data_IF_138127609463
#
_entry.id   IF_138127609463
#
_cell.length_a   1.000
_cell.length_b   1.000
_cell.length_c   1.000
_cell.angle_alpha   90.00
_cell.angle_beta   90.00
_cell.angle_gamma   90.00
#
_symmetry.space_group_name_H-M   'P 1'
#
loop_
_entity.id
_entity.type
_entity.pdbx_description
1 polymer ?
#
# COMPACT_ATOMS: atom_id res chain seq x y z
N UNK A 1 20.33 6.05 -14.74
CA UNK A 1 20.14 7.23 -14.65
C UNK A 1 18.83 7.71 -15.98
N UNK A 2 18.34 8.66 -15.30
CA UNK A 2 17.34 9.15 -16.33
C UNK A 2 16.88 10.34 -16.41
N UNK A 3 16.47 11.10 -17.51
CA UNK A 3 16.03 12.33 -17.86
C UNK A 3 14.52 12.60 -17.68
N UNK A 4 14.11 13.67 -16.48
CA UNK A 4 12.49 13.61 -16.76
C UNK A 4 12.60 15.22 -17.24
N UNK A 5 11.11 15.39 -17.78
CA UNK A 5 11.15 16.43 -18.26
C UNK A 5 9.78 17.67 -17.23
N UNK A 6 9.79 18.63 -17.43
CA UNK A 6 8.92 19.33 -15.83
C UNK A 6 8.63 20.83 -16.76
N UNK A 7 7.82 21.02 -17.66
CA UNK A 7 8.21 22.29 -18.22
C UNK A 7 9.07 22.55 -19.55
N UNK A 8 10.00 23.32 -19.30
CA UNK A 8 10.82 23.84 -19.46
C UNK A 8 12.14 23.27 -19.31
N UNK A 9 12.32 22.82 -18.02
CA UNK A 9 13.24 22.25 -16.82
C UNK A 9 13.61 20.64 -17.35
N UNK A 10 14.52 20.60 -17.65
CA UNK A 10 15.58 18.91 -17.53
C UNK A 10 16.14 18.97 -16.21
N UNK A 11 15.24 17.62 -15.57
CA UNK A 11 16.15 16.89 -14.38
C UNK A 11 16.32 15.62 -14.44
N UNK A 12 17.56 15.11 -13.47
CA UNK A 12 18.10 13.95 -13.48
C UNK A 12 17.75 13.17 -12.19
N UNK A 13 16.95 12.17 -12.69
CA UNK A 13 16.96 11.21 -11.54
C UNK A 13 18.03 10.06 -11.58
N UNK A 14 18.82 10.26 -10.83
CA UNK A 14 19.54 9.17 -10.50
C UNK A 14 19.28 7.48 -10.61
N UNK A 15 20.19 6.90 -10.04
CA UNK A 15 19.74 5.18 -9.97
C UNK A 15 19.42 5.18 -8.57
N UNK A 16 18.21 4.61 -8.20
CA UNK A 16 18.71 4.77 -6.69
C UNK A 16 19.55 4.08 -5.66
N UNK A 17 19.67 4.04 -4.46
CA UNK A 17 20.96 3.82 -3.79
C UNK A 17 20.08 2.18 -3.69
N UNK A 18 20.68 1.02 -3.56
CA UNK A 18 20.91 -0.73 -3.20
C UNK A 18 21.40 -0.91 -1.93
N UNK A 19 20.79 -0.26 -0.72
CA UNK A 19 21.18 -0.30 0.34
C UNK A 19 19.79 -0.89 1.66
N UNK A 20 20.04 -1.47 2.57
CA UNK A 20 18.80 -1.49 3.38
C UNK A 20 17.63 -0.70 3.78
N UNK A 21 18.38 0.28 3.36
CA UNK A 21 17.59 2.17 3.64
C UNK A 21 16.64 2.52 2.82
N UNK A 22 17.10 1.45 1.01
CA UNK A 22 16.11 1.94 -0.20
C UNK A 22 15.71 0.44 -0.79
N UNK A 23 14.86 0.00 0.01
CA UNK A 23 14.33 -1.53 -0.30
C UNK A 23 13.90 -1.02 -1.85
N UNK A 24 14.09 -2.28 -3.10
CA UNK A 24 13.40 -2.24 -4.30
C UNK A 24 11.79 -1.32 -4.50
N UNK A 25 11.89 -1.34 -5.66
CA UNK A 25 10.22 -0.55 -5.84
C UNK A 25 9.35 -1.81 -5.72
N UNK A 26 8.21 -1.31 -5.52
CA UNK A 26 6.89 -2.08 -5.47
C UNK A 26 6.10 -2.82 -6.72
N UNK A 27 6.10 -4.08 -6.90
CA UNK A 27 4.63 -4.78 -7.82
C UNK A 27 6.32 -4.59 -9.25
N UNK A 28 7.12 -4.46 -8.57
CA UNK A 28 8.26 -4.81 -10.36
C UNK A 28 8.52 -3.40 -10.94
N UNK A 29 7.76 -2.15 -10.57
CA UNK A 29 7.86 -1.17 -11.25
C UNK A 29 9.61 -0.66 -10.89
N UNK A 30 9.67 0.21 -11.99
CA UNK A 30 11.31 0.76 -12.39
C UNK A 30 11.02 2.19 -12.55
N UNK A 31 12.48 2.99 -12.15
CA UNK A 31 12.45 4.18 -12.50
C UNK A 31 12.00 4.93 -14.16
N UNK A 32 12.42 4.02 -14.95
CA UNK A 32 11.63 4.40 -16.27
C UNK A 32 9.71 4.64 -16.24
N UNK A 33 9.27 4.57 -15.46
CA UNK A 33 7.90 4.81 -15.11
C UNK A 33 7.64 5.87 -14.93
N UNK A 34 8.66 6.36 -14.17
CA UNK A 34 8.65 7.72 -13.39
C UNK A 34 8.46 9.29 -14.68
N UNK A 35 7.74 9.94 -13.74
CA UNK A 35 7.74 11.50 -14.07
C UNK A 35 7.68 12.37 -12.86
N UNK A 36 8.43 13.84 -14.11
CA UNK A 36 8.56 15.07 -13.12
C UNK A 36 7.16 15.86 -12.77
N UNK A 37 6.55 16.09 -11.76
CA UNK A 37 5.75 16.82 -11.61
C UNK A 37 6.36 17.97 -10.65
N UNK A 38 5.45 19.34 -10.09
CA UNK A 38 5.58 19.65 -9.07
C UNK A 38 4.63 19.71 -7.85
N UNK A 39 5.25 19.14 -6.87
CA UNK A 39 4.67 18.81 -5.50
C UNK A 39 2.99 18.73 -5.44
N UNK A 40 2.36 20.03 -6.15
CA UNK A 40 0.80 20.76 -5.22
C UNK A 40 0.26 19.69 -6.97
N UNK A 41 1.02 19.15 -7.83
CA UNK A 41 0.53 18.09 -9.07
C UNK A 41 0.29 16.68 -9.15
N UNK A 42 1.08 16.80 -7.63
CA UNK A 42 1.00 15.20 -7.19
C UNK A 42 -0.64 14.27 -6.56
N UNK A 43 -1.23 13.84 -7.06
CA UNK A 43 -2.32 13.06 -6.81
C UNK A 43 -2.55 11.36 -6.08
N UNK A 44 -3.39 11.84 -5.51
CA UNK A 44 -3.95 10.80 -4.48
C UNK A 44 -3.53 9.07 -5.36
N UNK A 45 -2.92 8.76 -4.81
CA UNK A 45 -1.98 7.31 -4.91
C UNK A 45 -0.77 6.92 -6.11
N UNK A 46 -0.41 8.26 -6.33
CA UNK A 46 0.60 8.64 -7.30
C UNK A 46 1.98 8.23 -6.51
N UNK A 47 2.83 6.96 -6.83
CA UNK A 47 4.34 6.90 -5.94
C UNK A 47 5.37 7.66 -6.01
N UNK A 48 5.51 8.51 -4.83
CA UNK A 48 6.52 9.04 -4.93
C UNK A 48 7.97 8.79 -4.35
N UNK A 49 9.13 8.65 -5.61
CA UNK A 49 10.59 8.58 -5.57
C UNK A 49 11.27 8.92 -5.08
N UNK A 50 11.23 10.33 -5.35
CA UNK A 50 12.32 11.67 -4.89
C UNK A 50 11.87 13.20 -5.26
N UNK A 51 12.87 13.70 -4.44
CA UNK A 51 12.41 14.85 -4.77
C UNK A 51 13.85 15.55 -5.09
N UNK A 52 13.34 17.20 -5.83
CA UNK A 52 14.49 17.63 -6.29
C UNK A 52 15.33 19.07 -5.45
N UNK A 53 16.44 19.34 -5.31
CA UNK A 53 16.57 20.31 -4.73
C UNK A 53 16.35 21.52 -4.74
N UNK A 54 15.74 22.80 -3.90
CA UNK A 54 16.02 24.01 -4.85
C UNK A 54 16.68 24.84 -5.38
N UNK A 55 17.98 24.15 -4.89
CA UNK A 55 19.10 25.09 -5.45
C UNK A 55 19.36 25.26 -7.11
N UNK A 56 20.23 26.70 -6.90
CA UNK A 56 20.29 26.75 -8.44
C UNK A 56 20.97 25.70 -9.29
N UNK A 57 20.97 25.38 -10.37
CA UNK A 57 21.73 24.39 -10.94
C UNK A 57 21.27 23.13 -11.70
N UNK A 58 22.58 21.92 -11.89
CA UNK A 58 21.38 20.83 -12.05
C UNK A 58 21.28 20.31 -10.49
N UNK A 59 19.82 20.25 -10.61
CA UNK A 59 18.89 19.85 -9.46
C UNK A 59 19.44 18.23 -9.24
N UNK A 60 19.91 18.06 -7.83
CA UNK A 60 20.04 16.53 -7.40
C UNK A 60 18.90 15.91 -7.05
N UNK A 61 18.35 14.77 -7.58
CA UNK A 61 17.31 13.72 -6.86
C UNK A 61 17.72 13.19 -5.82
N UNK A 62 17.14 13.60 -4.88
CA UNK A 62 16.83 12.76 -3.27
C UNK A 62 15.71 11.94 -3.02
N UNK A 63 16.60 10.45 -2.96
CA UNK A 63 15.73 9.63 -3.42
C UNK A 63 14.61 9.43 -2.05
N UNK A 64 13.15 8.96 -1.52
CA UNK A 64 12.68 8.84 -0.53
C UNK A 64 13.57 7.59 -0.02
N UNK A 65 13.48 6.92 1.15
CA UNK A 65 14.16 5.88 1.67
C UNK A 65 12.97 4.80 1.37
N UNK A 66 11.64 5.20 1.58
CA UNK A 66 10.78 3.68 1.23
C UNK A 66 9.76 4.77 0.17
N UNK A 67 9.70 4.41 -0.87
CA UNK A 67 8.59 5.40 -1.98
C UNK A 67 6.89 5.11 -1.08
N UNK A 68 6.13 5.69 -1.37
CA UNK A 68 4.84 5.78 -0.61
C UNK A 68 3.92 6.34 -1.46
N UNK A 69 2.67 6.00 -1.31
CA UNK A 69 1.75 5.81 -2.40
C UNK A 69 1.01 7.56 -1.44
N UNK A 70 1.30 8.35 -2.63
CA UNK A 70 0.59 10.32 -1.94
C UNK A 70 -1.04 10.21 -1.43
N UNK A 71 -0.92 10.70 -0.52
CA UNK A 71 -2.82 10.97 -0.53
C UNK A 71 -2.06 12.65 -0.17
N UNK A 72 -2.29 13.89 -1.17
CA UNK A 72 -2.29 14.94 -1.15
C UNK A 72 -2.84 15.54 -0.42
N UNK A 73 -2.69 16.44 0.55
CA UNK A 73 -3.91 17.36 1.44
C UNK A 73 -3.36 19.04 1.34
N UNK A 74 -4.12 19.81 1.28
CA UNK A 74 -3.77 21.07 1.84
C UNK A 74 -3.06 21.33 3.57
N UNK A 75 -2.01 22.11 3.65
CA UNK A 75 -1.60 21.61 4.64
C UNK A 75 -2.57 21.54 6.31
N UNK A 76 -3.33 22.85 6.48
CA UNK A 76 -4.38 22.83 7.21
C UNK A 76 -5.44 21.86 7.65
N UNK A 77 -5.33 20.67 6.50
CA UNK A 77 -6.28 19.21 6.13
C UNK A 77 -5.20 18.04 6.50
N UNK A 78 -3.90 18.36 6.63
CA UNK A 78 -3.09 17.61 7.06
C UNK A 78 -3.49 16.35 8.02
N UNK A 79 -3.48 14.90 7.35
CA UNK A 79 -4.28 13.92 8.63
C UNK A 79 -3.34 13.46 9.53
N UNK A 80 -1.94 14.61 9.48
CA UNK A 80 -0.89 14.40 10.84
C UNK A 80 -0.79 14.83 11.44
N UNK A 81 -1.46 16.26 12.20
CA UNK A 81 -1.65 17.13 13.05
C UNK A 81 -0.83 17.11 14.03
N UNK A 82 0.66 17.80 14.26
CA UNK A 82 1.32 17.92 15.46
C UNK A 82 3.00 16.89 15.06
N UNK A 83 2.73 16.40 13.61
CA UNK A 83 4.24 16.05 13.46
C UNK A 83 5.37 16.86 13.12
N UNK A 84 6.27 16.50 13.35
CA UNK A 84 7.71 17.45 13.63
C UNK A 84 7.82 18.45 12.45
N UNK A 85 7.53 17.84 11.23
CA UNK A 85 7.13 18.78 9.98
C UNK A 85 6.22 19.69 10.05
N UNK A 86 5.13 19.75 10.72
CA UNK A 86 4.28 20.74 10.70
C UNK A 86 4.68 21.44 11.92
N UNK A 87 4.85 21.59 12.92
CA UNK A 87 6.09 21.96 14.24
C UNK A 87 6.76 23.07 13.67
N UNK A 88 7.54 22.43 12.34
CA UNK A 88 8.70 23.73 11.63
C UNK A 88 7.64 24.11 11.03
N UNK A 89 6.88 24.18 10.03
CA UNK A 89 6.40 25.18 9.10
C UNK A 89 5.35 25.89 10.27
N UNK A 90 4.86 25.68 11.73
CA UNK A 90 4.35 26.55 12.42
C UNK A 90 5.08 27.45 13.34
N UNK A 91 6.42 26.76 13.40
CA UNK A 91 7.58 27.66 13.99
C UNK A 91 7.92 28.52 12.96
N UNK A 92 8.02 28.28 11.74
CA UNK A 92 8.19 29.85 10.93
C UNK A 92 7.44 30.51 10.62
N UNK A 93 6.25 30.13 11.18
CA UNK A 93 4.54 31.48 10.68
C UNK A 93 4.81 31.52 12.16
N UNK A 94 5.02 31.32 13.20
CA UNK A 94 5.00 31.93 14.19
C UNK A 94 6.27 33.24 14.40
N UNK A 95 7.22 33.20 13.50
CA UNK A 95 8.17 34.27 13.47
C UNK A 95 8.06 35.17 12.63
N UNK A 96 6.77 35.03 11.83
CA UNK A 96 6.09 36.24 11.60
C UNK A 96 4.88 36.20 10.35
N UNK A 97 3.74 36.56 12.08
CA UNK A 97 2.35 36.49 11.36
C UNK A 97 1.47 36.60 9.97
N UNK A 98 2.51 37.13 9.68
CA UNK A 98 1.66 37.83 8.15
C UNK A 98 2.28 36.89 7.38
N UNK A 99 2.90 35.59 7.56
CA UNK A 99 2.87 34.47 6.64
C UNK A 99 1.81 33.39 7.25
N UNK A 100 1.02 33.39 7.75
CA UNK A 100 -0.04 32.67 8.12
C UNK A 100 -0.84 32.61 6.85
N UNK A 101 -0.93 33.39 6.14
CA UNK A 101 -1.94 33.41 4.62
C UNK A 101 -1.05 33.00 3.85
N UNK A 102 0.25 32.91 3.68
CA UNK A 102 0.97 32.61 2.60
C UNK A 102 1.38 30.93 2.72
N UNK A 103 1.02 29.90 3.95
CA UNK A 103 0.81 28.97 4.09
C UNK A 103 0.62 27.68 3.03
N UNK A 104 -0.57 28.07 3.39
CA UNK A 104 -1.53 27.42 1.82
C UNK A 104 -1.18 27.03 0.45
N UNK A 105 -0.50 28.55 0.09
CA UNK A 105 -0.34 28.92 -1.27
C UNK A 105 1.47 28.50 -1.22
N UNK A 106 2.40 28.03 -0.08
CA UNK A 106 3.42 27.89 -0.23
C UNK A 106 4.06 26.33 -0.02
N UNK A 107 2.94 25.31 0.58
CA UNK A 107 3.07 24.11 1.04
C UNK A 107 2.23 23.56 0.59
N UNK A 108 2.07 21.98 0.43
CA UNK A 108 1.65 20.72 0.19
C UNK A 108 1.85 19.97 1.14
N UNK A 109 0.90 19.15 1.75
CA UNK A 109 1.13 17.90 2.48
C UNK A 109 1.48 16.51 1.72
N UNK A 110 2.08 15.92 1.61
CA UNK A 110 2.19 14.62 0.80
C UNK A 110 2.02 13.40 1.19
N UNK A 111 0.91 13.08 2.35
CA UNK A 111 1.22 12.00 3.72
C UNK A 111 1.20 10.82 2.83
N UNK A 112 2.13 9.61 3.45
CA UNK A 112 1.34 8.73 2.77
C UNK A 112 -0.34 7.99 3.09
N UNK A 113 -0.55 7.73 1.79
CA UNK A 113 -1.94 7.26 1.85
C UNK A 113 -2.49 5.98 2.87
N UNK A 114 -1.40 4.99 3.39
CA UNK A 114 -1.62 4.09 4.17
C UNK A 114 -0.82 4.57 5.69
N UNK A 115 -1.76 4.57 6.29
CA UNK A 115 -0.85 4.73 7.78
C UNK A 115 -0.85 3.37 7.69
N UNK A 116 0.78 3.12 8.27
CA UNK A 116 1.49 1.99 9.10
C UNK A 116 0.56 1.41 10.08
N UNK A 117 -0.21 0.41 10.02
CA UNK A 117 -0.45 -0.37 11.12
C UNK A 117 1.02 -1.04 12.06
N UNK A 118 1.43 -0.15 12.89
CA UNK A 118 2.32 -0.09 13.97
C UNK A 118 2.32 0.74 14.72
N UNK A 119 2.05 0.48 16.16
CA UNK A 119 1.98 1.48 17.55
C UNK A 119 4.11 2.08 17.56
N UNK A 120 3.70 3.22 17.29
CA UNK A 120 5.13 3.96 17.45
C UNK A 120 5.62 4.62 15.86
N UNK A 121 4.97 5.11 15.56
CA UNK A 121 5.81 5.92 15.05
C UNK A 121 4.51 6.25 13.82
N UNK A 122 3.63 7.82 13.71
CA UNK A 122 3.25 8.27 13.12
C UNK A 122 4.23 8.74 11.67
N UNK A 123 4.08 7.83 10.73
CA UNK A 123 4.71 7.75 9.62
C UNK A 123 4.93 9.73 9.22
N UNK A 124 5.92 10.42 9.05
CA UNK A 124 5.93 11.47 8.83
C UNK A 124 5.48 11.85 7.71
N UNK A 125 4.64 13.36 7.87
CA UNK A 125 4.11 13.73 6.67
C UNK A 125 5.18 14.52 5.82
N UNK A 126 5.32 14.08 4.93
CA UNK A 126 6.06 15.00 3.73
C UNK A 126 5.62 16.30 3.29
N UNK A 127 5.51 17.49 4.22
CA UNK A 127 5.63 18.48 3.62
C UNK A 127 6.50 19.22 2.78
N UNK A 128 5.62 19.89 1.59
CA UNK A 128 6.76 19.98 0.58
C UNK A 128 6.49 21.27 -0.20
N UNK A 129 7.49 22.27 -0.34
CA UNK A 129 7.19 23.39 -1.14
C UNK A 129 6.30 23.12 -2.38
N UNK A 130 4.87 23.68 -2.49
CA UNK A 130 4.40 23.42 -3.40
C UNK A 130 5.11 23.31 -5.24
N UNK A 131 5.67 24.23 -5.23
CA UNK A 131 6.46 23.91 -6.54
C UNK A 131 8.14 23.14 -6.96
N UNK A 132 8.45 22.82 -5.84
CA UNK A 132 9.25 21.74 -5.66
C UNK A 132 8.88 20.84 -6.65
N UNK A 133 9.92 20.27 -7.67
CA UNK A 133 9.85 19.08 -8.09
C UNK A 133 9.80 17.95 -8.18
N UNK A 134 9.18 16.87 -7.84
CA UNK A 134 9.18 15.81 -7.61
C UNK A 134 9.31 14.88 -8.64
N UNK A 135 9.67 13.12 -8.15
CA UNK A 135 9.69 12.08 -9.64
C UNK A 135 8.41 11.60 -8.52
N UNK A 136 7.61 11.13 -9.61
CA UNK A 136 6.79 9.98 -9.13
C UNK A 136 6.23 8.75 -10.00
N UNK A 137 5.79 7.88 -9.76
CA UNK A 137 4.74 7.03 -10.95
C UNK A 137 3.43 7.31 -10.63
N UNK A 138 2.88 7.35 -12.05
CA UNK A 138 1.68 7.80 -11.93
C UNK A 138 0.51 6.58 -11.24
N UNK A 139 -0.29 6.95 -10.29
CA UNK A 139 -1.03 6.36 -10.00
C UNK A 139 -1.97 4.96 -10.76
N UNK A 140 -2.57 5.39 -12.02
CA UNK A 140 -2.82 4.22 -12.99
C UNK A 140 -1.26 3.60 -13.32
N UNK A 141 -0.42 3.57 -13.78
CA UNK A 141 0.62 2.86 -13.36
C UNK A 141 0.91 2.24 -12.55
N UNK A 142 1.09 2.28 -11.41
CA UNK A 142 1.36 1.94 -10.29
C UNK A 142 0.12 0.41 -9.91
N UNK A 143 -0.96 1.38 -9.69
CA UNK A 143 -2.50 -0.15 -9.75
C UNK A 143 -2.43 -1.23 -11.25
N UNK A 144 -1.97 -0.64 -12.64
CA UNK A 144 -1.56 -2.07 -13.23
C UNK A 144 -0.64 -2.51 -12.78
N UNK A 145 0.21 -2.46 -12.43
CA UNK A 145 1.44 -3.16 -11.98
C UNK A 145 1.08 -3.75 -10.70
N UNK A 146 0.22 -3.53 -9.57
CA UNK A 146 -0.13 -4.23 -8.71
C UNK A 146 -0.87 -5.71 -9.18
N UNK A 147 -1.87 -4.88 -9.73
CA UNK A 147 -2.49 -5.89 -10.59
C UNK A 147 -1.92 -7.19 -11.34
N UNK A 148 -1.12 -6.88 -12.28
CA UNK A 148 -0.20 -7.77 -12.90
C UNK A 148 0.93 -8.32 -11.95
N UNK A 149 1.33 -7.74 -10.59
CA UNK A 149 1.68 -8.39 -9.50
C UNK A 149 0.79 -9.27 -8.76
N UNK A 150 -0.43 -9.37 -9.16
CA UNK A 150 -0.92 -10.53 -7.97
C UNK A 150 -1.42 -11.51 -8.66
N UNK A 151 -0.69 -12.85 -7.64
CA UNK A 151 -0.54 -14.13 -7.70
C UNK A 151 -1.82 -14.62 -8.40
N UNK A 152 -1.92 -15.65 -9.62
CA UNK A 152 -2.81 -16.19 -10.13
C UNK A 152 -3.99 -16.49 -9.24
N UNK A 153 -5.18 -15.88 -8.75
CA UNK A 153 -6.29 -16.80 -7.91
C UNK A 153 -6.56 -17.81 -8.36
N UNK A 154 -5.85 -18.45 -7.68
CA UNK A 154 -6.09 -20.48 -7.46
C UNK A 154 -7.66 -20.92 -6.92
N UNK A 155 -8.66 -21.22 -8.10
CA UNK A 155 -10.20 -21.64 -7.39
C UNK A 155 -9.76 -23.17 -7.03
N UNK A 156 -9.94 -22.96 -6.04
CA UNK A 156 -9.96 -24.95 -5.29
C UNK A 156 -11.60 -25.30 -5.74
N UNK A 157 -11.71 -26.31 -5.97
CA UNK A 157 -12.87 -27.10 -5.91
C UNK A 157 -12.80 -27.81 -4.31
N UNK A 158 -13.80 -27.67 -3.45
CA UNK A 158 -13.80 -28.74 -2.07
C UNK A 158 -14.29 -29.05 -2.32
N UNK A 159 -14.52 -30.96 -2.40
CA UNK A 159 -15.70 -31.55 -2.15
C UNK A 159 -15.88 -32.05 -1.08
N UNK A 160 -16.73 -32.13 -0.47
CA UNK A 160 -17.72 -32.40 0.93
C UNK A 160 -18.08 -33.90 0.67
N UNK A 161 -17.81 -35.10 1.45
CA UNK A 161 -18.80 -36.10 1.57
C UNK A 161 -19.29 -36.49 3.10
N UNK A 162 -20.53 -36.81 3.67
CA UNK A 162 -20.78 -37.53 4.61
C UNK A 162 -22.13 -38.25 4.65
N UNK A 163 -22.01 -39.51 5.09
CA UNK A 163 -22.88 -40.65 4.77
C UNK A 163 -23.85 -40.23 5.81
N UNK A 164 -25.37 -40.10 5.65
CA UNK A 164 -26.30 -40.41 6.58
C UNK A 164 -27.15 -41.52 6.58
N UNK A 165 -27.54 -41.76 7.65
CA UNK A 165 -28.47 -42.98 7.55
C UNK A 165 -29.96 -41.90 7.10
N UNK A 166 -30.83 -42.43 6.15
CA UNK A 166 -32.17 -41.65 5.85
C UNK A 166 -33.06 -42.59 5.40
N UNK A 167 -34.81 -42.02 5.86
CA UNK A 167 -35.25 -43.44 5.17
C UNK A 167 -35.93 -42.61 3.45
N UNK A 168 -34.99 -41.74 3.41
CA UNK A 168 -35.69 -41.14 1.94
C UNK A 168 -34.52 -39.94 1.85
N UNK A 169 -33.81 -40.15 0.45
CA UNK A 169 -33.26 -38.75 -0.43
C UNK A 169 -33.61 -37.75 -0.20
N UNK A 170 -34.83 -37.39 0.26
CA UNK A 170 -34.93 -35.69 0.92
C UNK A 170 -34.50 -35.68 2.48
N UNK A 171 -34.65 -36.72 2.73
CA UNK A 171 -34.26 -36.86 4.48
C UNK A 171 -32.47 -36.42 4.69
N UNK A 172 -32.20 -37.45 3.69
CA UNK A 172 -30.29 -37.04 3.58
C UNK A 172 -30.08 -35.60 2.86
N UNK A 173 -31.03 -35.25 2.06
CA UNK A 173 -30.55 -34.28 1.89
C UNK A 173 -30.96 -32.80 2.92
N UNK A 174 -32.39 -33.16 3.82
CA UNK A 174 -32.03 -32.12 4.71
C UNK A 174 -30.90 -32.53 6.13
N UNK A 175 -30.27 -33.66 6.61
CA UNK A 175 -29.71 -33.93 7.08
C UNK A 175 -28.09 -33.00 6.79
N UNK A 176 -27.83 -33.13 5.57
CA UNK A 176 -26.73 -32.56 4.96
C UNK A 176 -26.42 -31.45 4.74
N UNK A 177 -27.80 -30.76 4.66
CA UNK A 177 -27.91 -29.18 5.08
C UNK A 177 -27.97 -28.59 5.81
N UNK A 178 -28.98 -29.72 7.15
CA UNK A 178 -28.28 -29.12 8.70
C UNK A 178 -27.19 -29.35 9.39
N UNK A 179 -26.43 -30.27 8.97
CA UNK A 179 -25.00 -30.28 8.93
C UNK A 179 -24.15 -29.07 8.49
N UNK A 180 -24.34 -28.94 6.95
CA UNK A 180 -23.60 -28.34 6.93
C UNK A 180 -23.82 -26.54 7.57
N UNK A 181 -25.01 -26.51 7.90
CA UNK A 181 -25.60 -25.34 8.86
C UNK A 181 -25.16 -25.03 10.17
N UNK A 182 -24.96 -26.14 10.68
CA UNK A 182 -24.76 -26.31 12.24
C UNK A 182 -22.88 -25.99 12.04
N UNK A 183 -22.06 -26.65 10.89
CA UNK A 183 -21.02 -25.83 11.02
C UNK A 183 -20.26 -24.35 10.62
N UNK A 184 -21.46 -23.97 10.59
CA UNK A 184 -20.98 -22.35 10.19
C UNK A 184 -21.26 -21.72 11.94
N UNK A 185 -21.68 -22.29 12.50
CA UNK A 185 -22.14 -21.74 13.83
C UNK A 185 -20.85 -22.70 14.87
N UNK A 186 -21.15 -24.30 15.05
CA UNK A 186 -20.02 -24.61 16.47
C UNK A 186 -19.64 -25.82 16.37
N UNK A 187 -19.66 -27.22 14.56
CA UNK A 187 -19.12 -27.89 14.63
C UNK A 187 -17.95 -28.56 14.57
N UNK A 188 -17.90 -29.82 14.71
CA UNK A 188 -16.20 -30.23 14.64
C UNK A 188 -16.31 -30.51 12.81
N UNK A 189 -15.01 -29.43 12.76
CA UNK A 189 -14.70 -29.44 11.06
C UNK A 189 -14.31 -30.83 10.64
N UNK A 190 -14.46 -30.77 9.18
CA UNK A 190 -14.66 -32.38 8.33
C UNK A 190 -13.11 -31.88 8.22
N UNK A 191 -12.79 -33.19 7.63
CA UNK A 191 -11.55 -33.73 7.00
C UNK A 191 -11.82 -32.83 5.21
N UNK A 192 -11.12 -32.19 4.85
CA UNK A 192 -11.06 -31.53 3.77
C UNK A 192 -10.17 -32.22 2.40
N UNK A 193 -10.84 -32.61 1.86
CA UNK A 193 -9.92 -33.35 0.93
C UNK A 193 -10.15 -32.08 -0.27
N UNK A 194 -8.53 -31.60 -0.81
CA UNK A 194 -8.53 -30.87 -2.14
C UNK A 194 -8.08 -31.41 -2.73
N UNK A 195 -8.18 -31.63 -3.89
CA UNK A 195 -7.59 -32.55 -5.12
C UNK A 195 -6.97 -30.65 -5.92
N UNK A 196 -5.68 -30.60 -6.02
CA UNK A 196 -5.56 -29.86 -7.28
C UNK A 196 -5.10 -29.94 -8.82
N UNK A 197 -4.76 -29.01 -9.69
CA UNK A 197 -5.25 -29.03 -11.01
C UNK A 197 -4.54 -30.36 -11.72
N UNK A 198 -3.25 -30.72 -11.02
CA UNK A 198 -2.83 -32.21 -11.42
C UNK A 198 -3.12 -33.71 -10.92
N UNK A 199 -4.67 -33.06 -10.14
CA UNK A 199 -4.88 -34.24 -9.76
C UNK A 199 -4.46 -34.73 -8.51
N UNK A 200 -3.45 -34.25 -7.55
CA UNK A 200 -2.99 -34.13 -5.98
C UNK A 200 -4.11 -34.14 -5.29
N UNK A 201 -3.74 -35.34 -4.26
CA UNK A 201 -5.28 -35.05 -3.38
C UNK A 201 -4.30 -34.53 -1.56
N UNK A 202 -4.52 -33.75 -0.94
CA UNK A 202 -4.03 -33.05 0.01
C UNK A 202 -5.53 -33.37 0.93
N UNK A 203 -5.04 -33.76 2.08
CA UNK A 203 -6.36 -33.79 2.95
C UNK A 203 -5.74 -33.06 3.89
N UNK A 204 -6.85 -32.27 4.29
CA UNK A 204 -6.82 -30.93 5.24
C UNK A 204 -7.51 -31.25 6.57
N UNK A 205 -7.21 -31.43 7.76
CA UNK A 205 -7.52 -31.15 8.97
C UNK A 205 -7.64 -30.28 9.22
N UNK A 206 -8.71 -29.68 9.80
CA UNK A 206 -9.23 -28.27 10.23
C UNK A 206 -8.54 -28.17 11.74
N UNK A 207 -8.55 -29.12 12.30
CA UNK A 207 -8.15 -29.02 13.78
C UNK A 207 -6.71 -29.15 13.92
N UNK A 208 -6.00 -29.76 13.05
CA UNK A 208 -4.38 -29.44 13.16
C UNK A 208 -3.95 -28.34 13.53
N UNK A 209 -4.27 -27.31 13.11
CA UNK A 209 -3.91 -25.44 13.30
C UNK A 209 -4.11 -25.20 14.53
N UNK A 210 -5.06 -25.81 15.47
CA UNK A 210 -5.57 -25.36 16.78
C UNK A 210 -4.66 -25.96 17.56
N UNK A 211 -4.27 -26.99 17.41
CA UNK A 211 -2.98 -27.57 18.58
C UNK A 211 -2.23 -26.94 18.59
N UNK A 212 -1.68 -26.48 17.43
CA UNK A 212 -0.11 -25.60 17.46
C UNK A 212 -0.19 -24.41 18.39
N UNK A 213 -1.61 -23.82 18.35
CA UNK A 213 -1.47 -22.50 18.95
C UNK A 213 -1.84 -22.43 20.50
N UNK A 214 -2.03 -23.64 21.02
CA UNK A 214 -2.62 -23.97 22.52
C UNK A 214 -1.47 -24.34 23.47
N UNK A 215 -0.17 -24.36 22.79
CA UNK A 215 1.10 -25.22 23.52
C UNK A 215 2.44 -23.78 23.28
N UNK A 216 2.12 -22.92 22.96
CA UNK A 216 3.17 -21.69 22.99
C UNK A 216 2.79 -21.04 24.57
#
# INVERSE_FOLDING_TARGET
MRTLALGSETLHLTDRPIDPDHPPLPYGLTLDQAVAVHAHEVKAGDLVLAAFSDESGARQAEHVPTPYSADPHALRDCPCEGCEECEDVDTWTLGDHGRVADVGWRFVCLAPSERGEGDEGDEPCAIELRNLPVAVIPADVVAAAEEAARPPVRTYGVMWSADFEASSPQEAARLAYEQLKSYATDGWPPELEVTDEAGRVTVIDLNATQRTEGNR
#
